data_IF_088654134812
#
_entry.id   IF_088654134812
#
_cell.length_a   1.000
_cell.length_b   1.000
_cell.length_c   1.000
_cell.angle_alpha   90.00
_cell.angle_beta   90.00
_cell.angle_gamma   90.00
#
_symmetry.space_group_name_H-M   'P 1'
#
loop_
_entity.id
_entity.type
_entity.pdbx_description
1 polymer ?
#
# COMPACT_ATOMS: atom_id res chain seq x y z
N UNK A 1 -18.12 16.46 10.48
CA UNK A 1 -18.47 15.00 10.09
C UNK A 1 -18.24 14.25 8.55
N UNK A 2 -18.41 15.16 7.76
CA UNK A 2 -18.44 14.11 6.63
C UNK A 2 -17.13 13.77 5.96
N UNK A 3 -16.25 14.88 6.63
CA UNK A 3 -14.41 14.43 6.72
C UNK A 3 -14.42 13.49 7.15
N UNK A 4 -14.38 13.14 8.48
CA UNK A 4 -13.99 11.93 9.37
C UNK A 4 -14.50 10.68 8.75
N UNK A 5 -15.72 10.47 8.18
CA UNK A 5 -16.15 9.74 7.34
C UNK A 5 -15.78 9.41 6.27
N UNK A 6 -15.27 9.78 5.84
CA UNK A 6 -14.57 9.76 3.85
C UNK A 6 -13.42 9.09 4.91
N UNK A 7 -12.53 10.07 5.38
CA UNK A 7 -11.31 9.33 5.97
C UNK A 7 -11.33 8.11 6.30
N UNK A 8 -11.96 7.57 7.45
CA UNK A 8 -12.66 6.59 7.85
C UNK A 8 -12.54 5.21 6.62
N UNK A 9 -13.44 5.72 5.63
CA UNK A 9 -13.62 4.97 4.68
C UNK A 9 -12.39 4.53 3.53
N UNK A 10 -11.75 5.38 3.30
CA UNK A 10 -10.75 5.39 2.65
C UNK A 10 -9.49 4.34 3.37
N UNK A 11 -9.74 4.50 4.72
CA UNK A 11 -8.61 3.91 5.83
C UNK A 11 -9.26 2.42 5.53
N UNK A 12 -10.40 2.01 5.24
CA UNK A 12 -11.06 0.68 5.19
C UNK A 12 -10.43 0.08 4.30
N UNK A 13 -10.79 1.41 3.01
CA UNK A 13 -9.99 0.42 1.44
C UNK A 13 -8.51 0.43 1.44
N UNK A 14 -7.99 1.36 1.86
CA UNK A 14 -6.28 0.97 2.02
C UNK A 14 -6.23 -0.62 2.96
N UNK A 15 -6.39 -0.86 3.72
CA UNK A 15 -6.52 -1.78 4.58
C UNK A 15 -6.43 -2.83 3.70
N UNK A 16 -7.55 -3.17 3.47
CA UNK A 16 -8.25 -3.92 2.53
C UNK A 16 -7.34 -4.09 1.12
N UNK A 17 -6.91 -3.25 0.83
CA UNK A 17 -6.27 -3.66 -0.98
C UNK A 17 -4.60 -3.99 -0.31
N UNK A 18 -4.41 -3.26 1.01
CA UNK A 18 -2.97 -3.75 1.61
C UNK A 18 -2.98 -5.53 1.49
N UNK A 19 -3.89 -5.75 2.29
CA UNK A 19 -3.93 -7.17 2.85
C UNK A 19 -3.90 -8.34 1.71
N UNK A 20 -4.85 -7.70 0.53
CA UNK A 20 -4.55 -8.20 -0.33
C UNK A 20 -3.03 -8.54 -1.55
N UNK A 21 -2.74 -7.11 -1.22
CA UNK A 21 -1.21 -7.34 -2.17
C UNK A 21 -0.42 -7.66 -1.25
N UNK A 22 -0.15 -7.91 0.03
CA UNK A 22 0.81 -8.62 0.48
C UNK A 22 0.07 -10.42 0.76
N UNK A 23 -1.14 -10.38 0.71
CA UNK A 23 -1.51 -12.06 0.84
C UNK A 23 -1.28 -12.83 -1.07
N UNK A 24 -1.09 -11.54 -2.00
CA UNK A 24 -0.78 -12.36 -3.19
C UNK A 24 0.85 -12.31 -3.41
N UNK A 25 1.61 -11.38 -2.33
CA UNK A 25 3.14 -11.65 -2.91
C UNK A 25 3.22 -12.63 -2.13
N UNK A 26 2.71 -12.71 -0.74
CA UNK A 26 3.44 -14.38 0.19
C UNK A 26 2.98 -15.27 -0.81
N UNK A 27 1.66 -15.46 -1.87
CA UNK A 27 1.43 -16.76 -2.59
C UNK A 27 2.14 -16.55 -3.78
N UNK A 28 3.13 -15.69 -4.68
CA UNK A 28 3.64 -15.66 -5.07
C UNK A 28 5.05 -16.16 -4.98
N UNK A 29 5.75 -15.58 -3.69
CA UNK A 29 6.86 -15.62 -3.28
C UNK A 29 7.12 -16.55 -1.90
N UNK A 30 6.72 -16.96 -0.89
CA UNK A 30 6.67 -17.32 0.46
C UNK A 30 6.95 -18.70 0.20
N UNK A 31 6.11 -19.30 -1.69
CA UNK A 31 5.98 -20.72 -1.48
C UNK A 31 7.20 -21.12 -2.11
N UNK A 32 8.61 -20.48 -2.31
CA UNK A 32 9.21 -20.74 -2.94
C UNK A 32 10.95 -21.03 -1.38
N UNK A 33 10.63 -20.17 -0.51
CA UNK A 33 11.65 -20.41 0.63
C UNK A 33 11.06 -21.62 1.18
N UNK A 34 11.91 -22.64 1.80
CA UNK A 34 12.46 -23.80 2.48
C UNK A 34 13.26 -22.80 3.32
N UNK A 35 12.90 -23.21 4.71
CA UNK A 35 11.72 -23.69 5.42
C UNK A 35 10.55 -23.23 5.86
N UNK A 36 10.27 -22.19 5.21
CA UNK A 36 9.17 -21.10 5.99
C UNK A 36 7.74 -21.45 5.10
N UNK A 37 7.75 -22.51 4.64
CA UNK A 37 6.41 -23.13 4.10
C UNK A 37 5.27 -22.88 5.76
N UNK A 38 5.60 -22.42 6.23
CA UNK A 38 4.72 -22.80 7.72
C UNK A 38 4.80 -20.87 8.51
N UNK A 39 6.00 -20.26 7.85
CA UNK A 39 6.30 -18.65 8.64
C UNK A 39 4.95 -17.77 6.92
N UNK A 40 3.77 -17.83 7.15
CA UNK A 40 3.06 -16.87 6.94
C UNK A 40 2.56 -15.90 7.80
N UNK A 41 3.22 -14.44 7.52
CA UNK A 41 2.77 -13.27 8.43
C UNK A 41 0.95 -13.14 8.60
N UNK A 42 0.29 -14.12 8.05
CA UNK A 42 -1.22 -13.97 7.51
C UNK A 42 -1.98 -13.11 7.31
N UNK A 43 -3.19 -13.15 7.29
CA UNK A 43 -4.25 -11.82 6.93
C UNK A 43 -4.19 -10.77 7.87
N UNK A 44 -4.45 -11.08 9.37
CA UNK A 44 -4.41 -10.56 10.33
C UNK A 44 -3.40 -9.92 10.39
N UNK A 45 -2.42 -10.17 10.40
CA UNK A 45 -0.86 -9.25 10.98
C UNK A 45 -0.93 -8.12 9.65
N UNK A 46 -1.44 -8.56 8.14
CA UNK A 46 -1.08 -7.97 6.98
C UNK A 46 -2.09 -6.63 7.18
N UNK A 47 -3.24 -6.93 7.81
CA UNK A 47 -4.17 -5.90 8.65
C UNK A 47 -4.04 -5.23 9.53
N UNK A 48 -3.45 -5.47 10.04
CA UNK A 48 -2.00 -4.56 11.16
C UNK A 48 -1.25 -3.48 10.80
N UNK A 49 -0.58 -4.49 10.11
CA UNK A 49 0.82 -3.89 9.29
C UNK A 49 -0.05 -2.70 8.13
N UNK A 50 -1.04 -2.87 7.55
CA UNK A 50 -1.95 -1.98 6.69
C UNK A 50 -2.43 -0.96 7.60
N UNK A 51 -3.06 -0.99 8.79
CA UNK A 51 -3.55 -0.11 9.72
C UNK A 51 -2.44 1.19 9.92
N UNK A 52 -1.37 0.67 10.66
CA UNK A 52 -0.28 0.90 11.35
C UNK A 52 0.32 2.04 10.05
N UNK A 53 0.66 1.38 8.83
CA UNK A 53 1.08 2.07 7.33
C UNK A 53 -0.11 3.34 7.05
N UNK A 54 -1.51 2.64 7.24
CA UNK A 54 -2.32 3.83 6.53
C UNK A 54 -2.16 5.04 7.80
N UNK A 55 -2.35 5.13 8.66
CA UNK A 55 -2.28 5.47 9.67
C UNK A 55 -1.01 6.97 10.06
N UNK A 56 0.03 6.56 10.10
CA UNK A 56 1.22 6.84 9.78
C UNK A 56 1.51 7.79 8.87
N UNK A 57 1.77 7.09 7.47
CA UNK A 57 2.34 7.37 6.21
C UNK A 57 0.86 7.99 5.43
N UNK A 58 -0.47 6.86 5.09
CA UNK A 58 -1.51 7.56 3.74
C UNK A 58 -2.29 8.35 4.37
N UNK A 59 -2.57 8.71 5.93
CA UNK A 59 -3.78 9.16 5.92
C UNK A 59 -2.99 10.63 6.34
N UNK A 60 -1.66 11.41 6.87
CA UNK A 60 -1.39 12.96 6.75
C UNK A 60 -1.23 13.01 5.55
N UNK A 61 -0.57 12.38 4.85
CA UNK A 61 -0.47 12.41 3.00
C UNK A 61 -1.58 12.90 2.32
N UNK A 62 -2.29 12.05 2.55
CA UNK A 62 -4.45 12.69 2.42
C UNK A 62 -4.61 13.63 3.01
N UNK A 63 -4.28 13.76 3.99
CA UNK A 63 -4.68 15.00 4.87
C UNK A 63 -4.27 16.55 3.90
N UNK A 64 -2.86 16.06 3.64
CA UNK A 64 -2.34 16.97 3.32
C UNK A 64 -2.14 17.38 1.85
N UNK A 65 -2.26 16.85 1.08
CA UNK A 65 -2.30 16.91 -0.55
C UNK A 65 -4.04 17.21 -0.57
N UNK A 66 -5.23 16.70 0.57
CA UNK A 66 -6.00 17.80 0.66
C UNK A 66 -6.58 18.80 0.45
N UNK A 67 -5.75 19.17 1.67
CA UNK A 67 -5.46 20.93 1.53
C UNK A 67 -4.72 21.53 0.29
N UNK A 68 -3.35 20.69 0.08
CA UNK A 68 -3.32 21.25 -1.03
C UNK A 68 -4.14 21.47 -2.51
N UNK A 69 -4.96 20.93 -2.23
CA UNK A 69 -5.60 20.59 -3.67
C UNK A 69 -7.58 21.93 -3.13
N UNK A 70 -7.10 22.26 -2.55
CA UNK A 70 -8.31 23.32 -1.54
C UNK A 70 -9.32 24.38 -2.73
N UNK A 71 -8.49 24.36 -4.10
CA UNK A 71 -8.65 25.24 -4.68
C UNK A 71 -8.53 25.09 -6.30
N UNK A 72 -10.09 25.30 -6.37
CA UNK A 72 -10.63 24.72 -7.72
C UNK A 72 -9.61 24.47 -8.60
N UNK A 73 -9.07 25.84 -8.89
CA UNK A 73 -8.44 25.46 -10.75
C UNK A 73 -7.05 24.42 -10.80
N UNK A 74 -6.63 24.15 -9.26
CA UNK A 74 -5.34 23.09 -9.18
C UNK A 74 -5.47 21.88 -8.83
N UNK A 75 -7.01 21.57 -8.46
CA UNK A 75 -7.70 20.46 -8.36
C UNK A 75 -7.69 19.10 -9.08
N UNK A 76 -7.64 18.92 -9.94
CA UNK A 76 -7.33 18.21 -10.91
C UNK A 76 -5.80 17.96 -11.31
N UNK A 77 -4.94 19.09 -11.28
CA UNK A 77 -3.31 18.68 -11.30
C UNK A 77 -3.17 17.85 -10.54
N UNK A 78 -3.42 18.46 -8.82
CA UNK A 78 -3.31 18.01 -7.72
C UNK A 78 -3.63 16.58 -8.04
N UNK A 79 -4.63 16.25 -7.91
CA UNK A 79 -5.52 14.83 -7.99
C UNK A 79 -4.50 13.86 -8.81
N UNK A 80 -4.46 14.32 -10.25
CA UNK A 80 -3.38 13.78 -11.24
C UNK A 80 -1.65 13.55 -10.10
N UNK A 81 -0.94 14.58 -10.12
CA UNK A 81 0.39 14.91 -9.21
C UNK A 81 0.27 13.38 -8.20
N UNK A 82 -0.74 13.70 -7.33
CA UNK A 82 -1.01 12.47 -6.39
C UNK A 82 -0.64 11.13 -6.64
N UNK A 83 -1.34 10.56 -7.86
CA UNK A 83 -1.19 9.38 -8.34
C UNK A 83 -0.01 8.36 -8.44
N UNK A 84 0.71 9.31 -9.07
CA UNK A 84 2.35 8.85 -9.21
C UNK A 84 3.11 9.13 -7.81
N UNK A 85 2.83 10.24 -7.00
CA UNK A 85 3.13 9.40 -5.88
C UNK A 85 2.81 8.90 -5.08
N UNK A 86 1.75 8.77 -4.92
CA UNK A 86 1.22 7.26 -3.76
C UNK A 86 1.26 6.08 -4.36
N UNK A 87 1.98 6.30 -6.04
CA UNK A 87 2.68 4.45 -6.51
C UNK A 87 3.94 4.55 -5.85
N UNK A 88 4.83 5.65 -5.78
CA UNK A 88 6.28 5.70 -5.29
C UNK A 88 5.87 5.62 -3.73
N UNK A 89 5.34 5.78 -3.13
CA UNK A 89 5.46 5.57 -2.05
C UNK A 89 4.81 4.39 -1.47
N UNK A 90 4.10 3.43 -2.49
CA UNK A 90 3.60 2.21 -2.64
C UNK A 90 4.74 1.13 -2.67
N UNK A 91 5.65 1.86 -4.12
CA UNK A 91 6.97 0.50 -4.29
C UNK A 91 8.15 0.74 -3.05
N UNK A 92 8.06 2.22 -2.16
CA UNK A 92 8.91 1.66 -1.18
C UNK A 92 8.47 1.24 0.07
N UNK A 93 7.18 1.30 0.10
CA UNK A 93 6.87 0.29 1.29
C UNK A 93 7.02 -1.07 0.99
N UNK A 94 6.45 -1.72 -0.42
CA UNK A 94 6.42 -3.13 -0.54
C UNK A 94 7.98 -3.07 -0.57
N UNK A 95 8.89 -2.28 -0.91
CA UNK A 95 10.55 -2.57 -0.86
C UNK A 95 10.96 -3.07 0.63
N UNK A 96 10.13 -2.14 1.67
CA UNK A 96 10.37 -2.32 2.75
C UNK A 96 10.26 -3.46 3.67
N UNK A 97 8.89 -3.94 2.92
CA UNK A 97 7.97 -5.12 3.65
C UNK A 97 8.79 -6.41 3.00
N UNK A 98 9.44 -5.84 1.75
CA UNK A 98 10.41 -7.26 1.15
C UNK A 98 11.06 -7.58 2.07
N UNK A 99 12.07 -6.81 2.35
CA UNK A 99 13.22 -6.89 3.38
C UNK A 99 12.76 -7.07 4.60
N UNK A 100 12.15 -7.14 5.10
CA UNK A 100 11.58 -7.42 6.38
C UNK A 100 10.87 -8.62 6.71
N UNK A 101 10.10 -9.02 5.57
CA UNK A 101 9.65 -9.99 5.04
C UNK A 101 10.96 -11.39 5.21
N UNK A 102 11.69 -11.04 3.86
CA UNK A 102 12.62 -11.85 3.46
C UNK A 102 13.44 -11.73 3.96
N UNK A 103 14.52 -11.72 4.89
CA UNK A 103 15.80 -11.45 5.40
C UNK A 103 16.86 -11.95 3.93
N UNK A 104 18.34 -11.28 3.40
CA UNK A 104 19.25 -11.75 2.84
C UNK A 104 19.74 -12.88 3.29
N UNK A 105 19.37 -13.07 4.79
CA UNK A 105 20.43 -14.63 4.93
C UNK A 105 19.54 -15.71 4.98
N UNK A 106 18.07 -15.97 4.57
CA UNK A 106 17.68 -17.04 4.25
C UNK A 106 18.00 -18.03 3.54
N UNK A 107 18.64 -19.27 3.08
CA UNK A 107 18.37 -20.67 2.37
C UNK A 107 17.47 -20.07 1.23
N UNK A 108 17.96 -19.61 0.02
CA UNK A 108 16.79 -19.82 -1.06
C UNK A 108 17.28 -21.10 -1.38
N UNK A 109 16.46 -22.07 -1.85
CA UNK A 109 16.61 -23.51 -2.12
C UNK A 109 16.61 -23.14 -4.02
N UNK A 110 17.65 -22.69 -4.48
CA UNK A 110 18.38 -21.88 -5.81
C UNK A 110 17.44 -20.93 -6.58
N UNK A 111 16.26 -20.47 -5.29
CA UNK A 111 15.13 -19.70 -6.20
C UNK A 111 15.42 -17.92 -5.79
N UNK A 112 15.86 -17.40 -7.18
CA UNK A 112 16.33 -15.84 -6.68
C UNK A 112 14.57 -15.33 -6.41
N UNK A 113 14.10 -15.00 -4.85
CA UNK A 113 12.95 -14.35 -4.95
C UNK A 113 12.73 -12.57 -5.20
N UNK A 114 11.96 -12.19 -6.39
CA UNK A 114 11.77 -11.38 -7.08
C UNK A 114 11.60 -10.04 -6.21
N UNK A 115 12.47 -9.20 -6.00
CA UNK A 115 11.94 -8.11 -5.24
C UNK A 115 11.33 -6.93 -6.19
N UNK A 116 11.18 -7.17 -7.73
CA UNK A 116 10.19 -6.42 -8.30
C UNK A 116 8.37 -6.85 -8.19
N UNK A 117 8.38 -8.27 -7.93
CA UNK A 117 7.23 -8.68 -7.48
C UNK A 117 6.17 -7.60 -6.68
N UNK A 118 6.95 -8.08 -5.31
CA UNK A 118 6.98 -6.86 -4.28
C UNK A 118 6.54 -5.27 -5.02
N UNK A 119 7.68 -4.61 -5.64
CA UNK A 119 7.55 -3.17 -5.92
C UNK A 119 6.20 -2.81 -6.95
N UNK A 120 6.10 -4.09 -7.56
CA UNK A 120 5.03 -3.79 -8.55
C UNK A 120 3.04 -4.01 -7.69
N UNK A 121 3.03 -4.93 -6.98
CA UNK A 121 2.03 -4.93 -6.26
C UNK A 121 1.73 -4.06 -5.23
N UNK A 122 2.72 -3.27 -4.79
CA UNK A 122 2.80 -2.21 -3.85
C UNK A 122 2.66 -1.31 -3.98
N UNK A 123 3.16 -0.95 -5.25
CA UNK A 123 2.90 0.29 -6.44
C UNK A 123 1.47 0.43 -6.92
N UNK A 124 0.70 -0.65 -7.26
CA UNK A 124 -0.33 -0.45 -7.53
C UNK A 124 -1.66 -0.52 -6.43
N UNK A 125 -1.14 -0.73 -5.48
CA UNK A 125 -1.91 -0.35 -4.06
C UNK A 125 -1.88 0.74 -3.61
N UNK A 126 -0.89 1.66 -4.05
CA UNK A 126 -0.44 2.71 -3.83
C UNK A 126 -1.53 3.85 -4.86
N UNK A 127 -1.46 3.21 -6.40
CA UNK A 127 -2.17 3.65 -7.63
C UNK A 127 -3.62 3.77 -6.92
N UNK A 128 -3.95 2.24 -7.29
CA UNK A 128 -5.59 2.36 -6.47
C UNK A 128 -5.81 2.82 -5.64
N UNK A 129 -5.29 2.79 -4.42
CA UNK A 129 -6.06 4.12 -3.31
C UNK A 129 -5.96 5.65 -3.99
N UNK A 130 -4.75 5.87 -4.57
CA UNK A 130 -5.04 7.48 -5.15
C UNK A 130 -6.30 7.56 -5.82
N UNK A 131 -6.54 6.78 -6.83
CA UNK A 131 -7.61 6.61 -7.57
C UNK A 131 -8.87 7.00 -6.95
N UNK A 132 -9.20 6.03 -5.68
CA UNK A 132 -10.04 5.81 -4.70
C UNK A 132 -9.92 7.33 -4.14
N UNK A 133 -8.88 8.40 -3.77
CA UNK A 133 -9.27 9.15 -3.13
C UNK A 133 -9.90 10.53 -4.29
N UNK A 134 -9.67 10.43 -5.44
CA UNK A 134 -9.69 11.33 -6.31
C UNK A 134 -11.17 11.15 -6.28
N UNK A 135 -11.88 10.28 -6.76
CA UNK A 135 -12.51 9.70 -7.20
C UNK A 135 -13.82 10.22 -5.26
N UNK A 136 -13.61 9.40 -4.80
CA UNK A 136 -14.49 9.93 -3.01
C UNK A 136 -14.13 11.48 -2.39
N UNK A 137 -12.91 12.53 -3.49
CA UNK A 137 -13.39 13.83 -3.14
C UNK A 137 -14.20 14.47 -4.24
N UNK A 138 -14.96 13.84 -5.20
CA UNK A 138 -15.62 14.19 -5.83
C UNK A 138 -16.82 14.32 -5.39
N UNK A 139 -17.02 13.57 -4.59
CA UNK A 139 -18.50 12.99 -3.96
C UNK A 139 -18.84 13.84 -2.64
N UNK A 140 -17.93 14.37 -1.63
CA UNK A 140 -17.85 15.57 -0.62
C UNK A 140 -17.35 16.80 -0.45
#
# INVERSE_FOLDING_TARGET
MKTIKRLSILGLFYVMLFALGFSLLENLESKKVYPFEHVQVGFYSSVKMGFIIFLIIYLPITIVTDLLSTDKKYKIFWGILKTPFFSILGVVIGQLIFYMTYPEWVELSGYILNKETALIIFGLVGFIYSLITIIYKKKF
#
